data_IF_869628413718
#
_entry.id   IF_869628413718
#
_cell.length_a   1.000
_cell.length_b   1.000
_cell.length_c   1.000
_cell.angle_alpha   90.00
_cell.angle_beta   90.00
_cell.angle_gamma   90.00
#
_symmetry.space_group_name_H-M   'P 1'
#
loop_
_entity.id
_entity.type
_entity.pdbx_description
1 polymer ?
#
# COMPACT_ATOMS: atom_id res chain seq x y z
N UNK A 1 60.05 -18.35 -0.17
CA UNK A 1 59.22 -17.32 -1.80
C UNK A 1 58.22 -17.96 -2.18
N UNK A 2 57.73 -19.27 -1.53
CA UNK A 2 56.89 -20.31 -2.40
C UNK A 2 55.52 -20.17 -1.42
N UNK A 3 55.66 -19.34 -0.55
CA UNK A 3 54.77 -20.18 0.75
C UNK A 3 54.03 -18.85 0.49
N UNK A 4 54.50 -17.44 0.19
CA UNK A 4 53.45 -16.23 0.31
C UNK A 4 52.72 -16.15 -1.01
N UNK A 5 52.89 -16.89 -2.09
CA UNK A 5 51.93 -16.47 -2.86
C UNK A 5 50.44 -17.72 -2.77
N UNK A 6 50.86 -18.64 -2.29
CA UNK A 6 49.53 -19.82 -1.89
C UNK A 6 48.37 -19.07 -0.76
N UNK A 7 49.27 -18.49 0.03
CA UNK A 7 47.86 -17.38 0.78
C UNK A 7 47.25 -16.14 0.14
N UNK A 8 47.59 -15.75 -1.10
CA UNK A 8 46.78 -14.35 -1.77
C UNK A 8 46.02 -15.52 -2.96
N UNK A 9 45.48 -16.72 -2.80
CA UNK A 9 44.26 -17.39 -3.97
C UNK A 9 43.16 -17.60 -3.20
N UNK A 10 43.38 -17.46 -1.72
CA UNK A 10 41.95 -18.20 -1.08
C UNK A 10 41.07 -16.86 -1.50
N UNK A 11 40.75 -16.56 -3.11
CA UNK A 11 39.67 -15.70 -3.37
C UNK A 11 38.36 -16.33 -2.66
N UNK A 12 38.04 -15.94 -1.52
CA UNK A 12 37.03 -16.14 -0.57
C UNK A 12 36.14 -15.96 -1.97
N UNK A 13 35.08 -17.32 -2.01
CA UNK A 13 34.35 -17.51 -3.44
C UNK A 13 32.82 -16.63 -2.18
N UNK A 14 32.97 -15.31 -2.11
CA UNK A 14 31.74 -14.70 -1.71
C UNK A 14 30.87 -15.08 -2.43
N UNK A 15 30.05 -16.47 -2.48
CA UNK A 15 28.48 -16.90 -3.00
C UNK A 15 28.13 -15.71 -3.25
N UNK A 16 28.02 -15.37 -4.59
CA UNK A 16 26.89 -14.21 -4.68
C UNK A 16 25.83 -14.11 -5.15
N UNK A 17 25.35 -13.90 -3.55
CA UNK A 17 23.98 -13.91 -3.00
C UNK A 17 23.24 -13.18 -3.90
N UNK A 18 22.11 -13.42 -4.70
CA UNK A 18 21.10 -12.98 -5.43
C UNK A 18 20.94 -11.31 -4.37
N UNK A 19 20.01 -10.29 -5.26
CA UNK A 19 19.48 -9.14 -5.03
C UNK A 19 18.93 -9.19 -3.73
N UNK A 20 17.65 -10.21 -3.99
CA UNK A 20 16.75 -10.56 -2.94
C UNK A 20 16.86 -11.38 -1.85
N UNK A 21 18.05 -11.99 -1.74
CA UNK A 21 18.58 -12.63 -0.44
C UNK A 21 19.30 -11.52 0.22
N UNK A 22 20.08 -10.93 -0.41
CA UNK A 22 20.99 -9.51 0.56
C UNK A 22 20.06 -8.66 1.05
N UNK A 23 18.76 -8.61 0.22
CA UNK A 23 18.05 -7.43 0.52
C UNK A 23 16.71 -7.71 1.87
N UNK A 24 16.40 -9.40 1.82
CA UNK A 24 16.21 -9.69 2.80
C UNK A 24 17.07 -10.15 3.93
N UNK A 25 17.94 -10.41 4.11
CA UNK A 25 19.34 -10.30 5.17
C UNK A 25 19.13 -8.44 5.61
N UNK A 26 19.41 -7.96 5.17
CA UNK A 26 19.63 -6.24 5.85
C UNK A 26 17.75 -6.16 6.32
N UNK A 27 16.92 -6.68 5.33
CA UNK A 27 15.70 -6.45 5.80
C UNK A 27 15.27 -6.82 7.42
N UNK A 28 15.65 -8.27 7.61
CA UNK A 28 15.81 -8.63 8.96
C UNK A 28 16.56 -7.90 9.94
N UNK A 29 17.51 -7.21 9.82
CA UNK A 29 18.69 -6.29 10.84
C UNK A 29 17.78 -4.93 11.15
N UNK A 30 17.06 -4.68 10.18
CA UNK A 30 16.08 -3.26 10.66
C UNK A 30 15.27 -3.32 11.70
N UNK A 31 15.29 -2.97 12.79
CA UNK A 31 14.66 -3.17 14.17
C UNK A 31 13.22 -2.24 13.49
N UNK A 32 13.10 -1.16 12.51
CA UNK A 32 12.08 -0.87 12.88
C UNK A 32 11.15 -1.58 11.27
N UNK A 33 12.23 -2.43 10.34
CA UNK A 33 11.63 -2.57 9.58
C UNK A 33 10.41 -4.39 10.10
N UNK A 34 11.47 -4.69 11.04
CA UNK A 34 10.13 -5.79 12.03
C UNK A 34 9.51 -5.26 13.04
N UNK A 35 9.64 -4.32 13.57
CA UNK A 35 8.72 -3.49 14.15
C UNK A 35 7.11 -3.10 13.22
N UNK A 36 7.28 -2.48 12.16
CA UNK A 36 6.16 -1.86 11.06
C UNK A 36 5.58 -3.69 10.38
N UNK A 37 6.44 -4.91 9.91
CA UNK A 37 6.10 -5.79 9.92
C UNK A 37 5.10 -6.55 10.80
N UNK A 38 5.27 -6.81 11.84
CA UNK A 38 4.67 -7.19 13.27
C UNK A 38 3.34 -6.40 13.27
N UNK A 39 3.16 -5.02 13.42
CA UNK A 39 1.43 -4.15 13.50
C UNK A 39 1.20 -4.63 11.99
N UNK A 40 1.62 -4.83 10.85
CA UNK A 40 0.54 -5.32 9.82
C UNK A 40 0.66 -6.40 9.87
N UNK A 41 1.01 -7.57 10.09
CA UNK A 41 0.74 -9.01 10.61
C UNK A 41 -0.22 -9.04 11.48
N UNK A 42 -0.13 -8.22 12.56
CA UNK A 42 -1.13 -8.47 13.73
C UNK A 42 -2.64 -7.96 13.02
N UNK A 43 -2.83 -6.81 12.21
CA UNK A 43 -3.86 -5.98 11.96
C UNK A 43 -4.24 -7.01 10.34
N UNK A 44 -3.37 -8.23 9.75
CA UNK A 44 -3.78 -8.80 8.47
C UNK A 44 -4.52 -9.81 9.30
N UNK A 45 -4.00 -10.83 10.73
CA UNK A 45 -4.63 -11.86 11.64
C UNK A 45 -5.63 -11.34 11.76
N UNK A 46 -5.65 -10.04 12.45
CA UNK A 46 -7.37 -9.66 12.70
C UNK A 46 -8.37 -9.64 11.48
N UNK A 47 -8.07 -9.24 10.61
CA UNK A 47 -8.46 -9.34 9.47
C UNK A 47 -9.20 -10.65 8.72
N UNK A 48 -8.42 -11.38 8.88
CA UNK A 48 -8.74 -12.98 8.74
C UNK A 48 -9.19 -13.84 9.95
N UNK A 49 -8.77 -13.88 10.80
CA UNK A 49 -9.35 -14.21 11.71
C UNK A 49 -10.29 -13.48 12.68
N UNK A 50 -10.35 -12.69 12.98
CA UNK A 50 -10.94 -11.62 14.03
C UNK A 50 -12.19 -12.06 13.99
N UNK A 51 -13.22 -11.98 12.65
CA UNK A 51 -14.65 -12.06 12.21
C UNK A 51 -14.96 -13.28 12.87
N UNK A 52 -14.25 -14.31 13.56
CA UNK A 52 -14.59 -15.60 13.41
C UNK A 52 -14.44 -15.73 15.37
N UNK A 53 -13.82 -14.86 16.03
CA UNK A 53 -13.68 -14.83 17.14
C UNK A 53 -14.44 -13.83 18.21
N UNK A 54 -14.90 -12.97 17.03
CA UNK A 54 -15.75 -11.28 17.74
C UNK A 54 -17.09 -12.07 18.39
N UNK A 55 -17.82 -11.96 19.71
CA UNK A 55 -18.70 -12.85 19.97
C UNK A 55 -20.18 -12.07 19.37
N UNK A 56 -19.96 -10.63 19.27
CA UNK A 56 -21.11 -9.85 18.77
C UNK A 56 -21.15 -9.85 17.42
N UNK A 57 -22.45 -9.59 17.11
CA UNK A 57 -22.53 -9.57 15.35
C UNK A 57 -22.44 -7.68 15.18
N UNK A 58 -21.38 -8.01 14.33
CA UNK A 58 -21.46 -6.61 13.74
C UNK A 58 -22.81 -5.82 13.32
N UNK A 59 -23.62 -5.72 13.01
CA UNK A 59 -24.69 -5.10 12.72
C UNK A 59 -26.07 -5.54 14.57
N UNK A 60 -25.73 -6.43 15.19
CA UNK A 60 -26.30 -5.97 16.25
C UNK A 60 -26.86 -4.78 17.01
N UNK A 61 -27.79 -4.42 16.77
CA UNK A 61 -28.51 -2.68 17.57
C UNK A 61 -28.97 -3.02 18.30
N UNK A 62 -28.50 -2.38 19.84
CA UNK A 62 -29.15 -2.22 20.98
C UNK A 62 -29.29 -1.13 21.24
N UNK A 63 -30.24 -0.43 21.22
CA UNK A 63 -30.61 1.26 21.61
C UNK A 63 -30.76 1.34 23.15
N UNK A 64 -31.00 0.38 23.67
CA UNK A 64 -30.42 0.61 25.21
C UNK A 64 -29.33 0.66 25.85
N UNK A 65 -28.41 0.20 25.03
CA UNK A 65 -27.13 0.47 25.21
C UNK A 65 -25.89 1.13 24.54
N UNK A 66 -26.88 2.44 23.70
CA UNK A 66 -26.59 3.07 23.29
C UNK A 66 -25.19 4.57 23.56
N UNK A 67 -24.23 4.41 23.09
CA UNK A 67 -22.81 4.96 23.37
C UNK A 67 -22.45 4.81 25.01
N UNK A 68 -22.70 3.58 25.28
CA UNK A 68 -22.31 3.02 26.98
C UNK A 68 -20.53 3.04 26.62
N UNK A 69 -20.21 3.23 27.83
CA UNK A 69 -18.26 3.36 27.96
C UNK A 69 -17.77 2.53 27.66
N UNK A 70 -16.29 2.09 27.64
CA UNK A 70 -15.84 0.97 27.91
C UNK A 70 -15.78 0.16 29.21
N UNK A 71 -16.48 -0.86 29.08
CA UNK A 71 -16.94 -2.18 30.17
C UNK A 71 -16.09 -3.58 30.03
N UNK A 72 -16.47 -4.33 30.83
CA UNK A 72 -16.17 -5.86 31.00
C UNK A 72 -16.52 -6.64 30.17
N UNK A 73 -18.25 -6.23 29.70
CA UNK A 73 -18.97 -6.54 28.05
C UNK A 73 -18.42 -6.31 26.91
N UNK A 74 -18.11 -4.95 27.29
CA UNK A 74 -17.42 -3.50 25.92
C UNK A 74 -16.37 -2.95 25.98
N UNK A 75 -15.61 -3.94 25.69
CA UNK A 75 -13.75 -3.39 26.18
C UNK A 75 -13.95 -2.02 25.20
N UNK A 76 -14.66 -1.76 24.00
CA UNK A 76 -14.25 -0.11 23.47
C UNK A 76 -15.89 0.36 23.67
N UNK A 77 -16.39 -0.06 24.35
CA UNK A 77 -18.11 0.60 24.19
C UNK A 77 -18.77 0.33 23.37
N UNK A 78 -19.82 1.34 23.27
CA UNK A 78 -20.72 0.93 22.09
C UNK A 78 -20.75 2.18 21.12
N UNK A 79 -21.65 1.97 20.14
CA UNK A 79 -21.80 3.25 19.12
C UNK A 79 -23.12 3.88 19.55
N UNK A 80 -23.51 4.51 18.66
CA UNK A 80 -24.69 5.28 18.34
C UNK A 80 -26.08 4.26 18.12
N UNK A 81 -25.63 3.35 17.69
CA UNK A 81 -26.65 2.01 17.56
C UNK A 81 -26.81 1.25 18.49
N UNK A 82 -25.54 1.38 19.90
CA UNK A 82 -25.21 0.13 20.56
C UNK A 82 -24.93 -0.86 20.37
N UNK A 83 -23.66 -0.83 18.97
CA UNK A 83 -22.88 -1.71 18.26
C UNK A 83 -21.97 -1.67 19.50
N UNK A 84 -21.27 -2.87 19.53
CA UNK A 84 -19.85 -3.07 19.61
C UNK A 84 -18.26 -2.77 19.18
N UNK A 85 -17.90 -1.74 19.52
CA UNK A 85 -16.99 -0.78 18.84
C UNK A 85 -16.06 -1.85 18.59
N UNK A 86 -15.39 -2.57 19.12
CA UNK A 86 -14.25 -3.89 19.23
C UNK A 86 -14.27 -4.49 17.75
N UNK A 87 -15.80 -5.23 17.92
CA UNK A 87 -16.18 -6.10 16.70
C UNK A 87 -16.66 -5.59 15.45
N UNK A 88 -16.81 -3.96 15.46
CA UNK A 88 -17.29 -3.32 14.41
C UNK A 88 -15.39 -2.71 13.68
N UNK A 89 -14.40 -2.57 14.90
CA UNK A 89 -12.97 -2.84 14.46
C UNK A 89 -12.42 -3.54 14.12
N UNK A 90 -12.36 -4.94 14.47
CA UNK A 90 -12.11 -6.20 14.27
C UNK A 90 -12.59 -6.50 12.38
N UNK A 91 -14.07 -6.53 12.20
CA UNK A 91 -14.55 -6.81 10.80
C UNK A 91 -14.13 -5.39 10.44
N UNK A 92 -13.90 -4.34 10.55
CA UNK A 92 -13.59 -2.81 9.52
C UNK A 92 -12.21 -3.29 9.05
N UNK A 93 -11.22 -3.89 9.96
CA UNK A 93 -9.88 -4.47 9.33
C UNK A 93 -9.68 -4.89 8.28
N UNK A 94 -10.66 -5.97 8.14
CA UNK A 94 -11.12 -6.70 6.75
C UNK A 94 -11.22 -6.14 5.37
N UNK A 95 -11.88 -5.08 5.61
CA UNK A 95 -12.66 -3.71 4.38
C UNK A 95 -11.71 -2.54 4.19
N UNK A 96 -10.96 -1.79 5.80
CA UNK A 96 -10.27 -1.20 5.33
C UNK A 96 -8.88 -1.63 4.43
N UNK A 97 -8.29 -2.63 4.71
CA UNK A 97 -7.29 -3.55 4.35
C UNK A 97 -7.38 -3.93 3.06
N UNK A 98 -8.71 -4.18 2.53
CA UNK A 98 -9.16 -4.82 1.14
C UNK A 98 -8.73 -3.30 0.56
N UNK A 99 -9.82 -3.28 0.72
CA UNK A 99 -9.32 -1.00 -0.20
C UNK A 99 -8.04 -0.55 0.01
N UNK A 100 -7.44 -0.75 0.70
CA UNK A 100 -6.02 -0.12 0.32
C UNK A 100 -5.31 -0.73 -0.41
N UNK A 101 -4.74 -2.08 -0.42
CA UNK A 101 -4.49 -3.40 -0.92
C UNK A 101 -5.00 -3.32 -2.09
N UNK A 102 -5.93 -3.61 -2.52
CA UNK A 102 -7.08 -3.35 -3.61
C UNK A 102 -6.76 -2.33 -4.74
N UNK A 103 -6.68 -1.19 -4.49
CA UNK A 103 -6.25 0.17 -4.83
C UNK A 103 -4.73 0.13 -5.03
N UNK A 104 -4.13 0.07 -4.50
CA UNK A 104 -2.56 0.06 -4.89
C UNK A 104 -2.10 -0.92 -5.74
N UNK A 105 -2.82 -2.63 -5.98
CA UNK A 105 -2.20 -3.61 -6.26
C UNK A 105 -2.99 -2.64 -7.76
N UNK A 106 -4.27 -2.27 -8.11
CA UNK A 106 -4.54 -2.12 -9.35
C UNK A 106 -3.79 -0.99 -9.74
N UNK A 107 -3.46 0.45 -9.16
CA UNK A 107 -2.88 1.17 -9.29
C UNK A 107 -1.47 0.79 -9.88
N UNK A 108 -0.71 0.26 -9.27
CA UNK A 108 0.82 -0.59 -9.31
C UNK A 108 0.31 -0.92 -10.76
N UNK A 109 -0.32 -1.99 -10.94
CA UNK A 109 -0.34 -2.65 -12.40
C UNK A 109 -0.62 -2.03 -13.64
N UNK A 110 -1.87 -1.19 -13.59
CA UNK A 110 -2.14 -0.58 -14.60
C UNK A 110 -1.26 0.92 -14.51
N UNK A 111 -0.64 1.13 -13.64
CA UNK A 111 0.68 2.45 -13.92
C UNK A 111 1.51 1.85 -14.10
N UNK A 112 2.26 0.68 -13.46
CA UNK A 112 3.36 0.01 -14.69
C UNK A 112 3.36 -0.23 -15.85
N UNK A 113 1.83 -0.84 -16.42
CA UNK A 113 1.97 -1.26 -17.44
C UNK A 113 1.80 -0.13 -18.30
N UNK A 114 1.39 1.61 -18.30
CA UNK A 114 1.75 2.08 -18.76
C UNK A 114 3.17 3.15 -18.51
N UNK A 115 3.41 2.96 -17.69
CA UNK A 115 4.83 3.54 -17.58
C UNK A 115 5.78 2.38 -18.56
N UNK A 116 5.79 1.62 -18.14
CA UNK A 116 6.64 0.36 -19.35
C UNK A 116 6.40 0.94 -20.81
N UNK A 117 5.25 1.07 -21.13
CA UNK A 117 4.61 1.90 -22.78
C UNK A 117 5.58 2.81 -22.83
N UNK A 118 4.89 3.66 -22.18
CA UNK A 118 5.92 5.15 -22.15
C UNK A 118 7.82 5.60 -22.11
N UNK A 119 8.13 4.62 -21.23
CA UNK A 119 9.71 4.46 -21.41
C UNK A 119 10.22 3.80 -22.21
N UNK A 120 9.40 2.68 -22.86
CA UNK A 120 10.39 1.70 -23.84
C UNK A 120 9.82 2.31 -25.07
N UNK A 121 8.63 2.59 -25.35
CA UNK A 121 8.50 2.90 -27.08
C UNK A 121 8.86 5.03 -27.18
N UNK A 122 8.50 5.23 -25.96
CA UNK A 122 9.23 7.18 -26.54
C UNK A 122 8.15 7.94 -27.25
N UNK A 123 8.95 9.31 -27.73
CA UNK A 123 7.93 10.14 -29.09
C UNK A 123 7.03 10.17 -28.40
N UNK A 124 5.98 10.24 -28.76
CA UNK A 124 4.20 10.62 -29.50
C UNK A 124 3.60 9.77 -27.92
N UNK A 125 3.96 8.56 -28.10
CA UNK A 125 3.15 7.36 -27.05
C UNK A 125 3.98 8.03 -25.38
N UNK A 126 4.69 8.14 -25.31
CA UNK A 126 5.70 8.97 -24.06
C UNK A 126 5.01 10.68 -23.88
N UNK A 127 5.21 11.01 -24.61
CA UNK A 127 4.63 12.67 -24.56
C UNK A 127 3.15 12.46 -24.19
N UNK A 128 2.15 11.37 -24.72
CA UNK A 128 0.37 11.70 -24.61
C UNK A 128 0.68 11.08 -23.30
N UNK A 129 0.95 9.73 -23.12
CA UNK A 129 1.35 9.50 -21.24
C UNK A 129 1.45 9.94 -20.23
N UNK A 130 2.19 10.58 -20.27
CA UNK A 130 3.23 11.67 -19.49
C UNK A 130 2.03 13.18 -19.31
N UNK A 131 1.47 13.70 -20.42
CA UNK A 131 0.60 14.44 -20.61
C UNK A 131 -0.79 14.20 -19.34
N UNK A 132 -1.00 13.17 -19.54
CA UNK A 132 -2.20 12.29 -18.48
C UNK A 132 -1.68 12.48 -17.40
N UNK A 133 -0.61 11.74 -17.35
CA UNK A 133 -0.09 11.87 -15.84
C UNK A 133 0.00 13.37 -15.15
N UNK A 134 0.71 14.30 -15.94
CA UNK A 134 0.77 15.42 -15.51
C UNK A 134 -0.28 16.26 -14.89
N UNK A 135 -1.49 16.35 -15.82
CA UNK A 135 -2.86 16.71 -15.70
C UNK A 135 -3.41 16.13 -14.46
N UNK A 136 -3.35 14.76 -14.10
CA UNK A 136 -3.69 14.03 -12.90
C UNK A 136 -3.36 14.34 -11.37
N UNK A 137 -1.73 15.10 -11.75
CA UNK A 137 -0.58 15.22 -10.63
C UNK A 137 -1.37 16.69 -10.52
N UNK A 138 -1.96 17.21 -11.26
CA UNK A 138 -1.83 18.85 -10.82
C UNK A 138 -2.87 19.42 -10.00
N UNK A 139 -3.26 18.28 -9.68
CA UNK A 139 -4.68 18.09 -8.71
C UNK A 139 -4.08 17.45 -7.38
N UNK A 140 -4.95 18.17 -6.08
CA UNK A 140 -4.60 17.56 -4.80
C UNK A 140 -5.44 15.89 -4.98
N UNK A 141 -4.80 15.20 -4.26
CA UNK A 141 -5.05 13.25 -4.51
C UNK A 141 -6.45 13.18 -3.95
N UNK A 142 -6.45 13.96 -2.80
CA UNK A 142 -8.19 13.63 -2.20
C UNK A 142 -9.13 14.70 -3.33
N UNK A 143 -8.89 15.48 -3.96
CA UNK A 143 -9.88 16.68 -4.49
C UNK A 143 -10.04 15.51 -5.73
N UNK A 144 -9.19 14.82 -6.35
CA UNK A 144 -9.25 13.94 -7.78
C UNK A 144 -10.16 12.81 -6.89
N UNK A 145 -10.01 11.91 -6.16
CA UNK A 145 -10.34 10.95 -5.50
C UNK A 145 -12.28 11.46 -5.44
N UNK A 146 -12.45 12.24 -4.88
CA UNK A 146 -13.81 13.49 -4.34
C UNK A 146 -14.65 13.14 -5.72
N UNK A 147 -13.54 14.24 -6.96
CA UNK A 147 -14.22 14.36 -8.26
C UNK A 147 -14.66 12.89 -8.88
N UNK A 148 -13.74 11.70 -8.99
CA UNK A 148 -14.53 10.63 -9.56
C UNK A 148 -15.24 10.18 -8.73
N UNK A 149 -15.51 9.78 -7.35
CA UNK A 149 -16.34 9.40 -6.77
C UNK A 149 -18.10 10.02 -6.70
N UNK A 150 -17.82 11.35 -7.27
CA UNK A 150 -19.42 12.33 -7.07
C UNK A 150 -20.24 11.94 -8.61
N UNK A 151 -18.92 11.39 -9.48
CA UNK A 151 -19.26 11.21 -11.01
C UNK A 151 -20.01 9.72 -10.82
N UNK A 152 -19.18 8.42 -9.67
CA UNK A 152 -19.45 7.52 -9.85
C UNK A 152 -20.85 7.01 -9.09
N UNK A 153 -20.76 7.91 -8.35
CA UNK A 153 -21.83 7.73 -6.93
C UNK A 153 -20.80 7.17 -5.56
N UNK A 154 -21.63 7.36 -4.58
CA UNK A 154 -20.45 7.01 -3.20
C UNK A 154 -20.50 5.74 -2.99
N UNK A 155 -19.75 4.72 -2.54
CA UNK A 155 -19.95 3.39 -2.34
C UNK A 155 -18.38 2.85 -2.37
N UNK A 156 -17.97 1.76 -1.91
CA UNK A 156 -16.95 1.33 -0.93
C UNK A 156 -15.92 1.16 -2.51
N UNK A 157 -16.48 0.94 -3.52
CA UNK A 157 -15.87 -0.51 -4.74
C UNK A 157 -15.57 1.73 -5.67
N UNK A 158 -16.59 2.40 -5.85
CA UNK A 158 -16.10 3.22 -6.18
C UNK A 158 -15.27 4.28 -6.01
N UNK A 159 -15.00 4.12 -4.73
CA UNK A 159 -14.20 4.71 -3.43
C UNK A 159 -12.65 3.99 -3.81
N UNK A 160 -12.64 2.74 -3.76
CA UNK A 160 -11.56 1.71 -4.20
C UNK A 160 -11.11 2.08 -5.56
N UNK A 161 -12.05 1.99 -6.43
CA UNK A 161 -11.08 2.72 -7.79
C UNK A 161 -10.83 4.39 -7.86
N UNK A 162 -11.33 5.23 -7.35
CA UNK A 162 -11.06 6.38 -6.94
C UNK A 162 -9.77 7.10 -6.54
N UNK A 163 -9.61 5.78 -5.67
CA UNK A 163 -8.49 5.88 -4.84
C UNK A 163 -7.04 5.20 -5.79
N UNK A 164 -7.76 4.16 -7.24
CA UNK A 164 -6.44 3.52 -7.44
C UNK A 164 -6.23 4.44 -8.75
N UNK A 165 -7.16 4.87 -9.29
CA UNK A 165 -7.35 5.92 -10.56
C UNK A 165 -6.41 7.15 -10.10
N UNK A 166 -6.18 7.78 -8.73
CA UNK A 166 -5.71 8.73 -8.67
C UNK A 166 -3.95 8.55 -8.70
N UNK A 167 -3.38 7.15 -7.85
CA UNK A 167 -2.15 6.70 -7.92
C UNK A 167 -1.82 5.87 -9.28
N UNK A 168 -2.42 6.03 -10.07
CA UNK A 168 -1.95 5.33 -11.33
C UNK A 168 -0.71 6.38 -11.94
N UNK A 169 -0.71 7.35 -11.96
CA UNK A 169 0.55 8.55 -12.06
C UNK A 169 1.66 8.25 -11.72
N UNK A 170 1.75 8.00 -9.84
CA UNK A 170 3.06 7.75 -9.48
C UNK A 170 3.38 6.32 -9.40
N UNK A 171 2.69 5.56 -9.70
CA UNK A 171 3.50 4.09 -10.35
C UNK A 171 4.21 4.20 -11.58
N UNK A 172 3.05 5.00 -12.49
CA UNK A 172 3.50 5.19 -14.27
C UNK A 172 4.91 5.97 -14.27
N UNK A 173 5.33 7.08 -13.72
CA UNK A 173 6.65 7.12 -13.52
C UNK A 173 7.40 7.12 -13.43
N UNK A 174 7.01 6.33 -11.75
CA UNK A 174 8.13 5.47 -11.46
C UNK A 174 8.83 4.71 -12.59
N UNK A 175 8.27 4.09 -12.94
CA UNK A 175 8.17 2.72 -13.39
C UNK A 175 8.84 3.35 -14.94
N UNK A 176 8.44 4.83 -15.26
CA UNK A 176 9.34 5.19 -16.99
C UNK A 176 10.64 5.30 -16.53
N UNK A 177 10.42 6.13 -15.81
CA UNK A 177 11.81 6.52 -15.40
C UNK A 177 13.22 5.34 -15.21
N UNK A 178 12.57 4.37 -14.42
CA UNK A 178 13.19 3.04 -14.67
C UNK A 178 13.88 2.28 -15.78
N UNK A 179 12.76 2.29 -16.25
CA UNK A 179 12.78 1.75 -17.87
C UNK A 179 13.50 2.82 -18.87
N UNK A 180 13.58 4.14 -18.52
CA UNK A 180 14.30 5.09 -19.86
C UNK A 180 15.87 4.91 -19.19
N UNK A 181 15.91 4.92 -18.00
CA UNK A 181 17.61 4.12 -17.50
C UNK A 181 18.10 2.54 -17.74
N UNK A 182 17.01 1.89 -18.13
CA UNK A 182 17.55 0.11 -18.43
C UNK A 182 17.75 -0.29 -19.61
N UNK A 183 17.11 0.60 -20.11
CA UNK A 183 17.31 0.50 -21.82
C UNK A 183 18.37 0.52 -22.52
N UNK A 184 18.75 1.49 -21.98
CA UNK A 184 19.91 2.33 -22.24
C UNK A 184 21.56 1.98 -21.86
N UNK A 185 21.47 0.38 -21.22
CA UNK A 185 22.43 -0.66 -20.34
C UNK A 185 23.24 -1.44 -21.75
N UNK A 186 24.35 -1.67 -21.44
CA UNK A 186 24.88 -2.12 -22.50
C UNK A 186 24.47 -3.71 -22.78
N UNK A 187 23.60 -4.73 -21.60
CA UNK A 187 23.47 -5.96 -22.09
C UNK A 187 21.85 -5.88 -22.93
N UNK A 188 21.39 -4.68 -22.92
CA UNK A 188 19.59 -4.24 -24.02
C UNK A 188 20.45 -4.10 -25.15
N UNK A 189 21.70 -3.28 -25.26
CA UNK A 189 21.86 -2.96 -26.48
C UNK A 189 22.50 -4.14 -27.32
N UNK A 190 23.15 -5.03 -26.52
CA UNK A 190 23.69 -6.32 -27.09
C UNK A 190 22.58 -7.30 -27.10
N UNK A 191 21.32 -7.03 -26.47
CA UNK A 191 20.01 -8.15 -26.52
C UNK A 191 19.59 -8.26 -28.28
N UNK A 192 19.72 -6.09 -28.37
CA UNK A 192 18.96 -5.78 -29.59
C UNK A 192 20.06 -6.37 -30.78
N UNK A 193 21.23 -6.05 -31.06
CA UNK A 193 21.83 -6.61 -31.41
C UNK A 193 21.66 -8.20 -32.11
N UNK A 194 21.62 -8.89 -31.31
CA UNK A 194 21.93 -10.59 -31.83
C UNK A 194 20.08 -10.62 -32.39
N UNK A 195 19.37 -9.61 -32.65
CA UNK A 195 17.90 -9.67 -32.77
C UNK A 195 16.86 -9.62 -32.24
N UNK A 196 16.77 -9.94 -30.32
CA UNK A 196 15.89 -10.13 -30.09
C UNK A 196 14.74 -9.18 -29.54
N UNK A 197 13.79 -9.84 -30.14
CA UNK A 197 11.86 -9.02 -30.49
C UNK A 197 12.17 -8.15 -29.17
N UNK A 198 11.20 -6.68 -29.27
CA UNK A 198 11.44 -5.78 -28.31
C UNK A 198 10.05 -6.91 -27.17
N UNK A 199 9.24 -7.19 -27.32
CA UNK A 199 8.29 -8.30 -26.47
C UNK A 199 9.07 -9.07 -25.93
N UNK A 200 10.47 -9.59 -26.17
CA UNK A 200 11.39 -10.73 -25.10
C UNK A 200 12.08 -9.50 -24.53
N UNK A 201 12.55 -8.31 -25.02
CA UNK A 201 13.45 -7.76 -24.20
C UNK A 201 12.76 -6.89 -23.01
N UNK A 202 11.29 -6.73 -23.48
CA UNK A 202 10.15 -6.19 -22.21
C UNK A 202 10.03 -6.97 -20.92
N UNK A 203 9.69 -8.26 -21.34
CA UNK A 203 9.54 -9.07 -20.29
C UNK A 203 10.89 -9.88 -19.79
N UNK A 204 11.50 -10.23 -19.98
CA UNK A 204 12.83 -10.85 -20.07
C UNK A 204 13.90 -10.43 -18.89
N UNK A 205 14.11 -8.79 -19.40
CA UNK A 205 14.79 -7.84 -19.10
C UNK A 205 14.66 -6.63 -18.51
N UNK A 206 13.43 -5.94 -19.04
CA UNK A 206 12.85 -4.62 -18.38
C UNK A 206 12.17 -4.51 -17.19
N UNK A 207 11.34 -5.42 -17.48
CA UNK A 207 9.80 -5.94 -16.10
C UNK A 207 10.67 -6.25 -15.07
N UNK A 208 11.37 -7.12 -15.26
CA UNK A 208 11.93 -7.77 -13.76
C UNK A 208 13.09 -6.77 -13.15
N UNK A 209 13.79 -6.33 -13.38
CA UNK A 209 14.63 -5.23 -13.18
C UNK A 209 14.02 -3.76 -12.90
N UNK A 210 13.07 -3.76 -13.21
CA UNK A 210 11.89 -2.61 -12.76
C UNK A 210 11.14 -2.86 -11.67
N UNK A 211 11.05 -3.69 -11.07
CA UNK A 211 9.89 -4.37 -10.20
C UNK A 211 10.69 -4.09 -8.55
N UNK A 212 11.83 -4.07 -8.13
CA UNK A 212 11.94 -3.86 -7.20
C UNK A 212 11.78 -2.24 -6.58
N UNK A 213 11.92 -1.07 -7.47
CA UNK A 213 10.93 -0.05 -6.86
C UNK A 213 9.46 0.02 -6.56
N UNK A 214 9.12 -0.35 -7.41
CA UNK A 214 7.64 -0.77 -7.56
C UNK A 214 6.99 -1.11 -6.15
N UNK A 215 7.84 -2.28 -5.88
CA UNK A 215 7.27 -3.08 -4.68
C UNK A 215 7.70 -1.96 -3.14
N UNK A 216 8.94 -1.44 -3.05
CA UNK A 216 8.76 -0.29 -2.11
C UNK A 216 7.93 0.94 -2.04
N UNK A 217 7.60 1.27 -3.50
CA UNK A 217 6.27 2.07 -3.76
C UNK A 217 4.87 1.59 -3.53
N UNK A 218 5.06 1.06 -3.49
CA UNK A 218 3.56 -0.31 -3.42
C UNK A 218 3.09 -0.32 -2.04
N UNK A 219 4.54 -0.51 -0.83
CA UNK A 219 4.18 -0.51 0.41
C UNK A 219 3.72 0.67 1.19
N UNK A 220 4.53 1.55 1.05
CA UNK A 220 4.29 3.09 1.53
C UNK A 220 2.99 3.46 0.45
N UNK A 221 2.65 3.28 -0.59
CA UNK A 221 1.16 3.60 -1.18
C UNK A 221 -0.13 2.78 -0.24
N UNK A 222 0.46 1.67 0.40
CA UNK A 222 -0.93 1.12 0.98
C UNK A 222 -1.34 2.04 2.74
N UNK A 223 0.02 2.76 2.89
CA UNK A 223 -0.30 3.58 3.77
C UNK A 223 -1.17 4.71 3.36
N UNK A 224 -0.50 5.36 2.14
CA UNK A 224 -1.40 6.74 1.60
C UNK A 224 -3.00 6.12 1.22
N UNK A 225 -2.96 5.21 0.47
CA UNK A 225 -4.48 4.44 0.41
C UNK A 225 -5.56 3.93 1.28
N UNK A 226 -5.21 3.56 2.33
CA UNK A 226 -5.94 3.68 4.02
C UNK A 226 -6.17 4.79 4.07
N UNK A 227 -5.40 5.78 4.30
CA UNK A 227 -5.76 7.15 4.77
C UNK A 227 -7.13 7.91 3.50
N UNK A 228 -6.41 7.85 2.70
CA UNK A 228 -7.34 8.75 1.79
C UNK A 228 -9.03 7.73 1.19
N UNK A 229 -8.74 6.53 1.93
CA UNK A 229 -10.58 5.68 2.36
C UNK A 229 -11.02 6.06 3.30
N UNK A 230 -10.08 5.52 4.04
CA UNK A 230 -10.88 7.01 5.84
C UNK A 230 -11.43 8.32 5.42
N UNK A 231 -10.73 8.88 4.63
CA UNK A 231 -10.79 10.27 4.55
C UNK A 231 -12.15 10.57 3.33
N UNK A 232 -11.89 9.34 2.38
CA UNK A 232 -13.73 9.17 2.09
C UNK A 232 -14.88 8.96 2.47
N UNK A 233 -14.61 7.49 3.18
CA UNK A 233 -15.29 7.27 4.30
C UNK A 233 -15.90 8.23 5.49
N UNK A 234 -15.42 9.11 5.72
CA UNK A 234 -15.43 9.69 6.53
C UNK A 234 -16.42 11.21 5.84
N UNK A 235 -16.04 11.47 4.58
CA UNK A 235 -17.05 12.30 3.85
C UNK A 235 -18.36 11.88 3.71
N UNK A 236 -18.51 10.54 4.02
CA UNK A 236 -19.72 9.62 3.47
C UNK A 236 -19.84 9.36 1.72
N UNK A 237 -18.21 9.05 1.16
CA UNK A 237 -18.00 9.14 -0.03
C UNK A 237 -17.57 7.26 -0.14
N UNK A 238 -17.66 6.33 0.99
CA UNK A 238 -16.55 5.01 0.74
C UNK A 238 -17.96 4.56 0.78
N UNK A 239 -17.87 3.48 1.98
CA UNK A 239 -18.78 2.27 2.92
C UNK A 239 -19.61 3.01 3.39
N UNK A 240 -21.72 2.21 2.46
CA UNK A 240 -22.42 2.57 3.25
C UNK A 240 -22.58 1.68 4.40
N UNK A 241 -23.94 2.02 5.21
CA UNK A 241 -24.29 1.54 6.20
C UNK A 241 -24.92 -0.01 5.77
N UNK A 242 -24.52 -1.01 6.77
CA UNK A 242 -23.95 -1.25 7.90
C UNK A 242 -22.82 -1.31 7.73
N UNK A 243 -21.83 -1.24 6.76
CA UNK A 243 -20.62 -1.51 6.92
C UNK A 243 -19.62 -0.95 7.62
N UNK A 244 -18.68 -1.80 8.57
CA UNK A 244 -17.70 -0.73 9.48
C UNK A 244 -16.45 -0.80 8.81
N UNK A 245 -16.22 0.11 7.89
CA UNK A 245 -15.04 0.84 6.96
C UNK A 245 -14.90 1.31 8.60
N UNK A 246 -13.60 2.12 8.71
CA UNK A 246 -12.89 2.55 9.86
C UNK A 246 -12.96 3.90 9.55
N UNK A 247 -13.10 4.26 7.80
CA UNK A 247 -13.59 5.91 8.00
C UNK A 247 -14.93 6.25 8.11
N UNK A 248 -15.83 5.44 8.22
CA UNK A 248 -17.26 5.36 8.20
C UNK A 248 -17.66 5.85 9.73
N UNK A 249 -16.73 4.86 10.45
CA UNK A 249 -17.25 4.82 11.99
C UNK A 249 -16.46 5.78 12.42
N UNK A 250 -15.45 6.78 11.68
CA UNK A 250 -14.82 8.12 12.74
C UNK A 250 -16.20 9.13 12.03
N UNK A 251 -16.76 8.80 11.03
CA UNK A 251 -17.76 10.01 10.61
C UNK A 251 -19.17 9.60 11.53
N UNK A 252 -19.58 8.47 11.47
CA UNK A 252 -20.97 7.91 12.53
C UNK A 252 -20.71 8.84 13.72
N UNK A 253 -19.24 8.55 14.66
CA UNK A 253 -18.98 8.93 15.65
C UNK A 253 -18.75 10.38 15.67
N UNK A 254 -18.48 11.26 15.09
CA UNK A 254 -18.07 12.57 15.00
C UNK A 254 -19.18 13.66 15.70
N UNK A 255 -20.03 13.54 15.92
CA UNK A 255 -21.51 14.02 16.38
C UNK A 255 -21.64 13.43 18.04
N UNK A 256 -20.72 12.87 18.45
CA UNK A 256 -20.75 12.16 19.75
C UNK A 256 -19.08 12.54 20.49
N UNK A 257 -18.74 13.04 20.03
CA UNK A 257 -17.09 13.13 20.63
C UNK A 257 -17.21 13.68 21.56
N UNK A 258 -17.76 14.70 22.14
CA UNK A 258 -17.54 15.38 23.45
C UNK A 258 -18.61 13.72 24.83
N UNK A 259 -19.52 12.82 24.40
CA UNK A 259 -20.13 12.35 25.34
C UNK A 259 -19.73 10.69 25.03
N UNK A 260 -19.18 10.44 23.80
CA UNK A 260 -18.65 9.09 23.38
C UNK A 260 -17.47 9.30 22.79
N UNK A 261 -16.36 9.76 23.09
CA UNK A 261 -14.89 9.45 22.46
C UNK A 261 -14.51 8.37 22.10
N UNK A 262 -14.45 7.22 22.87
CA UNK A 262 -14.22 5.97 22.44
C UNK A 262 -14.48 5.37 20.94
N UNK A 263 -15.36 6.06 20.47
CA UNK A 263 -16.45 5.45 19.02
C UNK A 263 -15.29 6.32 17.92
N UNK A 264 -15.11 7.00 18.47
CA UNK A 264 -13.91 8.16 17.62
C UNK A 264 -12.56 7.54 17.18
N UNK A 265 -12.15 7.78 18.91
CA UNK A 265 -10.52 7.02 19.37
C UNK A 265 -10.07 5.93 18.28
N UNK A 266 -10.72 4.73 19.48
CA UNK A 266 -10.39 3.25 18.78
C UNK A 266 -10.16 2.91 17.11
N UNK A 267 -11.33 3.64 16.20
CA UNK A 267 -11.26 3.64 15.07
C UNK A 267 -10.07 4.71 14.59
N UNK A 268 -9.72 5.24 14.88
CA UNK A 268 -9.03 6.00 14.96
C UNK A 268 -7.28 5.63 14.79
N UNK A 269 -6.99 5.17 16.25
CA UNK A 269 -6.17 4.06 16.40
C UNK A 269 -5.72 3.17 15.55
N UNK A 270 -6.88 2.45 15.03
CA UNK A 270 -6.85 1.19 14.15
C UNK A 270 -5.64 1.54 13.38
N UNK A 271 -6.59 3.12 12.31
CA UNK A 271 -6.11 3.46 11.31
C UNK A 271 -4.62 3.98 11.37
N UNK A 272 -3.73 4.87 12.35
CA UNK A 272 -2.45 5.29 13.17
C UNK A 272 -1.61 4.05 12.80
N UNK A 273 -2.14 3.21 13.17
CA UNK A 273 -1.13 2.12 14.10
C UNK A 273 -1.01 1.04 12.60
N UNK A 274 -2.14 1.13 11.28
CA UNK A 274 -1.85 0.68 10.54
C UNK A 274 -0.75 1.07 9.53
N UNK A 275 -1.13 2.29 9.21
CA UNK A 275 -0.43 3.39 8.62
C UNK A 275 1.10 3.66 8.96
N UNK A 276 1.28 3.52 10.58
CA UNK A 276 2.90 3.30 10.74
C UNK A 276 3.31 2.26 10.55
N UNK A 277 2.63 1.01 10.72
CA UNK A 277 2.79 -0.42 10.40
C UNK A 277 3.39 -0.30 8.83
N UNK A 278 2.46 -0.41 7.49
CA UNK A 278 3.25 0.21 6.56
C UNK A 278 3.98 1.07 6.43
N UNK A 279 4.44 2.53 6.64
CA UNK A 279 5.56 3.17 6.51
C UNK A 279 6.46 2.36 6.91
N UNK A 280 6.88 2.20 7.95
CA UNK A 280 8.18 1.39 8.57
C UNK A 280 8.40 0.04 8.32
N UNK A 281 7.42 -0.63 7.51
CA UNK A 281 7.71 -2.10 6.52
C UNK A 281 8.51 -1.39 4.81
N UNK A 282 7.57 0.22 4.93
CA UNK A 282 8.74 0.19 3.70
C UNK A 282 8.98 1.07 3.47
N UNK A 283 9.63 1.57 4.53
CA UNK A 283 11.06 2.19 4.76
C UNK A 283 12.21 1.19 4.87
N UNK A 284 11.81 0.15 5.84
CA UNK A 284 12.91 -0.69 5.68
C UNK A 284 12.78 -1.63 4.43
N UNK A 285 12.13 -1.94 3.74
CA UNK A 285 12.60 -2.27 2.14
C UNK A 285 12.83 -1.62 0.91
N UNK A 286 12.88 -0.31 1.47
CA UNK A 286 13.30 0.40 0.98
C UNK A 286 15.03 0.60 1.65
N UNK A 287 15.09 0.72 2.33
CA UNK A 287 16.63 0.84 2.86
C UNK A 287 17.39 -0.88 2.72
N UNK A 288 16.59 -1.63 2.76
CA UNK A 288 17.11 -2.92 2.03
C UNK A 288 17.67 -3.03 0.92
N UNK A 289 16.75 -2.69 -0.12
CA UNK A 289 16.98 -2.55 -1.84
C UNK A 289 18.12 -1.12 -1.79
N UNK A 290 18.37 -0.23 -0.94
CA UNK A 290 19.66 1.00 -1.32
C UNK A 290 20.74 0.16 -1.48
N UNK A 291 21.43 0.37 -2.64
CA UNK A 291 22.95 0.07 -3.18
C UNK A 291 23.76 0.73 -1.97
N UNK A 292 23.44 1.82 -1.99
CA UNK A 292 24.17 2.99 -0.95
C UNK A 292 24.79 2.69 0.78
N UNK A 293 23.35 1.75 1.33
CA UNK A 293 23.17 1.70 2.45
C UNK A 293 24.39 0.14 2.73
N UNK A 294 25.12 -0.68 2.41
CA UNK A 294 26.35 -1.53 1.84
C UNK A 294 27.47 -0.98 2.36
N UNK A 295 27.84 -0.08 2.74
CA UNK A 295 29.32 0.29 2.82
C UNK A 295 29.50 0.76 4.62
#
# INVERSE_FOLDING_TARGET
MTELVTKKLVIQEEQVRGPWHEAWSSFKKSKSALVGSGIVAFFVLIAIIGPFIVPQGINEQNLTLRLQPPSAEFWFGTDDLGRDVLSRIVHGASISLTVGLSAVLISAIVGSFLGIIAGYYGRIVDTIISRIFDIMLAFPSILLAIAVVSILGPSLQNALIAIAIVNIPSFGRLIRSRVLSIKEEEYIHAARAIGMKNKRILWKHILPNSMTPVIVQGTLSIATAIIEAAALGFLGLGAEAPQPEWGKMLADARMFLLNAPWAMIFPGIAIMLTVIGFNLMGDGLRDAFDPKMKN
#
